data_IF_590388919385
#
_entry.id   IF_590388919385
#
_cell.length_a   1.000
_cell.length_b   1.000
_cell.length_c   1.000
_cell.angle_alpha   90.00
_cell.angle_beta   90.00
_cell.angle_gamma   90.00
#
_symmetry.space_group_name_H-M   'P 1'
#
loop_
_entity.id
_entity.type
_entity.pdbx_description
1 polymer ?
#
# COMPACT_ATOMS: atom_id res chain seq x y z
N UNK A 1 -4.00 -13.22 4.93
CA UNK A 1 -5.36 -12.47 5.47
C UNK A 1 -6.28 -13.81 6.53
N UNK A 2 -5.16 -15.01 6.69
CA UNK A 2 -6.22 -15.94 7.44
C UNK A 2 -6.10 -15.84 9.00
N UNK A 3 -4.99 -15.17 9.30
CA UNK A 3 -4.75 -14.62 10.81
C UNK A 3 -5.26 -13.14 11.11
N UNK A 4 -5.75 -12.51 10.10
CA UNK A 4 -6.88 -11.42 10.72
C UNK A 4 -7.88 -11.12 11.05
N UNK A 5 -7.99 -10.40 12.02
CA UNK A 5 -9.47 -10.07 12.22
C UNK A 5 -10.42 -9.98 11.44
N UNK A 6 -12.07 -9.91 10.99
CA UNK A 6 -12.99 -9.16 9.79
C UNK A 6 -12.39 -7.56 10.56
N UNK A 7 -12.13 -6.82 8.80
CA UNK A 7 -12.11 -5.45 8.77
C UNK A 7 -10.09 -5.40 9.57
N UNK A 8 -9.70 -6.30 10.02
CA UNK A 8 -7.95 -6.39 10.19
C UNK A 8 -7.38 -5.50 8.97
N UNK A 9 -6.56 -5.09 9.44
CA UNK A 9 -5.34 -4.60 8.36
C UNK A 9 -3.99 -5.28 8.26
N UNK A 10 -3.74 -5.12 7.28
CA UNK A 10 -2.05 -5.77 6.87
C UNK A 10 -1.22 -4.63 5.97
N UNK A 11 -0.06 -4.56 6.75
CA UNK A 11 0.74 -3.99 5.74
C UNK A 11 2.12 -4.91 5.42
N UNK A 12 2.19 -4.92 4.29
CA UNK A 12 3.46 -6.15 3.92
C UNK A 12 4.32 -5.18 2.88
N UNK A 13 5.50 -5.73 3.00
CA UNK A 13 6.54 -4.93 2.24
C UNK A 13 7.17 -5.98 0.90
N UNK A 14 7.09 -5.75 0.05
CA UNK A 14 7.31 -6.58 -1.15
C UNK A 14 7.71 -6.19 -1.99
N UNK A 15 8.02 -6.93 -3.28
CA UNK A 15 9.32 -6.25 -4.25
C UNK A 15 8.54 -5.70 -5.32
N UNK A 16 8.85 -4.21 -5.86
CA UNK A 16 7.82 -3.12 -6.83
C UNK A 16 7.41 -4.24 -7.69
N UNK A 17 8.21 -5.08 -8.40
CA UNK A 17 7.69 -5.92 -9.29
C UNK A 17 6.82 -7.08 -9.58
N UNK A 18 5.91 -7.49 -8.53
CA UNK A 18 5.54 -8.22 -8.04
C UNK A 18 4.09 -8.08 -8.65
N UNK A 19 3.84 -6.23 -9.38
CA UNK A 19 2.96 -5.78 -10.02
C UNK A 19 2.88 -5.68 -11.70
N UNK A 20 4.49 -6.54 -12.10
CA UNK A 20 4.60 -5.93 -13.45
C UNK A 20 4.61 -7.38 -14.11
N UNK A 21 4.95 -8.54 -13.39
CA UNK A 21 4.57 -10.04 -14.12
C UNK A 21 3.51 -10.39 -14.26
N UNK A 22 3.60 -10.96 -15.46
CA UNK A 22 2.22 -11.88 -15.99
C UNK A 22 1.60 -12.34 -14.55
N UNK A 23 2.05 -13.09 -13.81
CA UNK A 23 1.37 -13.72 -12.57
C UNK A 23 1.01 -12.51 -12.12
N UNK A 24 1.05 -11.47 -11.82
CA UNK A 24 0.51 -10.48 -10.94
C UNK A 24 -0.75 -10.21 -11.05
N UNK A 25 -1.84 -10.81 -12.05
CA UNK A 25 -3.19 -10.91 -12.31
C UNK A 25 -3.73 -11.99 -11.13
N UNK A 26 -3.23 -13.51 -10.94
CA UNK A 26 -3.77 -14.23 -10.23
C UNK A 26 -3.26 -13.24 -8.78
N UNK A 27 -2.30 -12.56 -8.53
CA UNK A 27 -2.36 -12.09 -7.09
C UNK A 27 -2.87 -10.78 -6.92
N UNK A 28 -3.27 -9.77 -7.81
CA UNK A 28 -4.50 -8.97 -7.66
C UNK A 28 -6.29 -9.53 -8.04
N UNK A 29 -6.06 -10.42 -8.52
CA UNK A 29 -7.02 -11.18 -8.35
C UNK A 29 -7.88 -11.83 -6.97
N UNK A 30 -6.65 -12.89 -6.44
CA UNK A 30 -6.42 -12.94 -5.00
C UNK A 30 -7.25 -12.34 -3.98
N UNK A 31 -5.90 -10.83 -4.31
CA UNK A 31 -6.76 -9.65 -3.47
C UNK A 31 -7.93 -8.95 -3.37
N UNK A 32 -8.48 -8.90 -4.48
CA UNK A 32 -9.77 -8.16 -4.80
C UNK A 32 -10.78 -9.68 -4.12
N UNK A 33 -10.24 -10.68 -3.71
CA UNK A 33 -11.28 -11.79 -3.43
C UNK A 33 -11.80 -11.91 -1.94
N UNK A 34 -10.01 -11.31 -0.98
CA UNK A 34 -9.84 -11.66 0.05
C UNK A 34 -9.37 -10.57 0.85
N UNK A 35 -9.18 -9.32 0.46
CA UNK A 35 -8.99 -7.80 0.91
C UNK A 35 -9.29 -7.09 -0.10
N UNK A 36 -9.77 -5.80 1.34
CA UNK A 36 -9.89 -4.53 -0.26
C UNK A 36 -8.22 -3.68 0.13
N UNK A 37 -8.11 -3.63 -0.70
CA UNK A 37 -6.83 -2.68 -2.02
C UNK A 37 -6.83 -1.39 -1.14
N UNK A 38 -5.61 -0.91 -0.49
CA UNK A 38 -5.98 0.18 0.01
C UNK A 38 -5.03 1.28 0.11
N UNK A 39 -3.48 0.76 -0.34
CA UNK A 39 -2.94 1.61 -0.85
C UNK A 39 -1.46 0.54 -1.29
N UNK A 40 -0.73 1.27 -2.15
CA UNK A 40 0.52 0.24 -2.51
C UNK A 40 1.13 1.74 -2.59
N UNK A 41 2.75 2.30 -1.92
CA UNK A 41 3.47 2.87 -2.12
C UNK A 41 4.92 2.95 -2.43
N UNK A 42 5.66 2.93 -3.51
CA UNK A 42 6.89 2.72 -3.89
C UNK A 42 7.77 3.03 -2.79
N UNK A 43 8.45 2.61 -2.31
CA UNK A 43 9.71 3.14 -1.51
C UNK A 43 10.63 3.77 -2.21
N UNK A 44 11.74 5.19 -1.31
CA UNK A 44 12.74 5.14 -2.52
C UNK A 44 13.99 4.40 -2.86
N UNK A 45 14.20 4.57 -4.23
CA UNK A 45 15.17 4.38 -5.00
C UNK A 45 16.68 3.94 -4.30
N UNK A 46 17.02 5.33 -3.44
CA UNK A 46 18.17 5.34 -2.37
C UNK A 46 18.19 4.56 -1.39
N UNK A 47 17.01 3.94 -0.98
CA UNK A 47 16.95 2.83 0.19
C UNK A 47 17.24 1.61 -0.36
N UNK A 48 18.01 0.74 -1.85
CA UNK A 48 17.87 -0.19 -1.97
C UNK A 48 19.48 -0.10 -2.71
N UNK A 49 20.05 -0.97 -2.94
CA UNK A 49 21.44 -1.23 -3.78
C UNK A 49 21.23 -0.89 -5.26
N UNK A 50 19.92 -1.70 -5.54
CA UNK A 50 19.74 -1.68 -7.20
C UNK A 50 18.09 -1.39 -6.96
N UNK A 51 17.87 -0.99 -8.50
CA UNK A 51 16.21 -0.51 -8.78
C UNK A 51 15.29 -2.65 -8.56
N UNK A 52 16.54 -3.65 -8.70
CA UNK A 52 15.70 -5.05 -8.76
C UNK A 52 15.34 -5.24 -7.39
N UNK A 53 16.24 -4.71 -6.66
CA UNK A 53 15.74 -4.79 -4.90
C UNK A 53 14.86 -4.04 -4.59
N UNK A 54 14.43 -2.83 -4.86
CA UNK A 54 13.23 -1.94 -5.11
C UNK A 54 12.05 -2.55 -3.80
N UNK A 55 11.52 -2.07 -3.26
CA UNK A 55 9.94 -2.55 -2.02
C UNK A 55 9.02 -1.17 -2.18
N UNK A 56 8.27 -1.95 -2.30
CA UNK A 56 6.62 -1.25 -1.84
C UNK A 56 6.19 -1.54 -0.89
N UNK A 57 5.37 -0.71 -0.31
CA UNK A 57 4.61 -0.97 0.83
C UNK A 57 3.43 -1.22 0.22
N UNK A 58 2.27 -2.45 0.82
CA UNK A 58 1.28 -2.84 -0.17
C UNK A 58 0.38 -3.14 1.62
N UNK A 59 -1.03 -2.15 1.71
CA UNK A 59 -1.69 -1.54 2.70
C UNK A 59 -2.82 -2.65 1.65
N UNK A 60 -3.73 -3.69 3.07
CA UNK A 60 -4.30 -4.12 2.76
C UNK A 60 -5.52 -4.07 3.49
N UNK A 61 -7.08 -4.43 3.80
CA UNK A 61 -7.95 -4.54 4.62
C UNK A 61 -8.53 -5.76 4.40
N UNK A 62 -8.77 -6.60 5.48
CA UNK A 62 -9.52 -7.62 5.35
C UNK A 62 -11.57 -7.30 5.18
N UNK A 63 -11.81 -8.02 4.57
CA UNK A 63 -13.20 -7.73 4.43
C UNK A 63 -13.77 -7.92 5.96
N UNK A 64 -14.89 -7.11 6.34
CA UNK A 64 -15.66 -7.43 7.83
C UNK A 64 -16.84 -6.20 7.67
N UNK A 65 -17.20 -5.46 8.47
CA UNK A 65 -18.53 -5.12 8.60
C UNK A 65 -18.48 -3.73 8.05
N UNK A 66 -17.14 -3.17 8.87
CA UNK A 66 -16.76 -1.70 9.04
C UNK A 66 -16.17 -1.31 7.69
N UNK A 67 -14.98 -2.47 7.06
CA UNK A 67 -14.32 -2.43 6.09
C UNK A 67 -14.88 -2.23 4.53
N UNK A 68 -14.45 -1.18 4.12
CA UNK A 68 -14.55 -0.94 2.57
C UNK A 68 -13.74 -0.41 1.59
N UNK A 69 -13.46 -0.70 0.32
CA UNK A 69 -12.40 -0.01 -0.46
C UNK A 69 -12.60 1.46 -0.46
N UNK A 70 -11.41 1.72 -0.12
CA UNK A 70 -10.96 3.19 -0.38
C UNK A 70 -11.74 3.88 -1.75
N UNK A 71 -12.19 5.29 -1.75
CA UNK A 71 -12.76 5.69 -2.61
C UNK A 71 -11.79 6.11 -3.74
N UNK A 72 -10.30 6.74 -3.41
CA UNK A 72 -9.27 6.16 -4.28
C UNK A 72 -8.45 5.52 -3.73
N UNK A 73 -7.85 4.06 -3.89
CA UNK A 73 -6.43 3.64 -3.37
C UNK A 73 -5.44 4.29 -3.88
N UNK A 74 -4.38 4.62 -2.61
CA UNK A 74 -3.29 5.62 -2.19
C UNK A 74 -2.54 4.62 -3.21
N UNK A 75 -1.96 5.53 -3.63
CA UNK A 75 -0.42 5.20 -4.97
C UNK A 75 0.03 6.39 -4.88
N UNK A 76 1.30 5.94 -4.89
CA UNK A 76 2.64 7.26 -4.32
C UNK A 76 4.06 6.84 -4.42
N UNK A 77 4.81 7.19 -4.89
CA UNK A 77 6.30 6.80 -4.25
C UNK A 77 6.48 7.61 -3.39
N UNK A 78 7.24 7.38 -2.27
CA UNK A 78 7.63 7.94 -1.37
C UNK A 78 8.99 9.24 -1.82
N UNK A 79 9.12 10.13 -1.58
CA UNK A 79 10.38 11.24 -1.75
C UNK A 79 11.69 10.42 -0.85
N UNK A 80 12.60 10.80 -1.16
CA UNK A 80 14.04 10.88 -0.42
C UNK A 80 14.13 10.68 0.81
N UNK A 81 14.25 9.99 1.87
CA UNK A 81 13.92 10.06 3.33
C UNK A 81 15.22 11.21 3.80
N UNK A 82 16.28 11.19 3.01
CA UNK A 82 17.16 12.60 3.25
C UNK A 82 16.35 13.95 3.04
N UNK A 83 15.40 14.30 2.15
CA UNK A 83 14.59 15.19 2.44
C UNK A 83 13.23 15.30 3.14
N UNK A 84 13.89 15.81 4.09
CA UNK A 84 13.16 16.18 5.52
C UNK A 84 11.60 16.76 4.37
N UNK A 85 11.65 17.67 3.97
CA UNK A 85 10.04 19.03 4.02
C UNK A 85 9.35 18.16 3.18
N UNK A 86 9.98 17.37 1.96
CA UNK A 86 9.12 16.34 0.91
C UNK A 86 8.15 15.67 1.46
N UNK A 87 9.20 14.65 3.03
CA UNK A 87 9.07 13.81 3.36
C UNK A 87 7.60 14.08 4.00
N UNK A 88 7.95 15.18 5.21
CA UNK A 88 6.81 15.47 5.58
C UNK A 88 5.49 16.40 5.34
N UNK A 89 5.63 16.78 3.47
CA UNK A 89 4.53 17.02 2.89
C UNK A 89 3.56 15.37 2.47
N UNK A 90 4.47 14.54 1.93
CA UNK A 90 4.06 13.19 1.46
C UNK A 90 3.22 12.72 3.01
N UNK A 91 3.97 12.87 4.26
CA UNK A 91 2.96 12.28 5.73
C UNK A 91 1.40 13.39 5.56
N UNK A 92 1.76 14.30 5.18
CA UNK A 92 0.55 15.29 5.56
C UNK A 92 -0.41 14.83 4.30
N UNK A 93 -0.17 14.53 3.29
CA UNK A 93 -1.25 13.67 1.89
C UNK A 93 -1.67 12.65 2.27
N UNK A 94 -1.01 11.90 3.51
CA UNK A 94 -1.12 10.59 3.71
C UNK A 94 -2.30 10.50 4.70
N UNK A 95 -2.15 11.29 5.82
CA UNK A 95 -2.79 11.34 6.84
C UNK A 95 -4.58 12.17 6.12
N UNK A 96 -4.46 13.07 5.01
CA UNK A 96 -5.04 13.44 4.24
C UNK A 96 -6.21 12.62 3.57
N UNK A 97 -5.45 11.93 3.32
CA UNK A 97 -6.32 10.72 2.72
C UNK A 97 -6.88 9.25 3.32
N UNK A 98 -6.10 8.88 4.99
CA UNK A 98 -6.68 8.53 5.40
C UNK A 98 -7.92 8.84 6.04
N UNK A 99 -8.13 9.87 6.11
CA UNK A 99 -9.20 11.18 6.88
C UNK A 99 -10.37 10.95 5.76
N UNK A 100 -10.19 11.30 4.67
CA UNK A 100 -11.18 11.08 3.56
C UNK A 100 -11.93 9.40 3.52
N UNK A 101 -10.76 8.45 3.82
CA UNK A 101 -11.14 7.17 3.05
C UNK A 101 -11.31 6.13 3.82
N UNK A 102 -10.75 6.34 5.01
CA UNK A 102 -10.72 5.70 6.22
C UNK A 102 -11.62 5.71 7.38
N UNK A 103 -12.84 4.96 7.63
CA UNK A 103 -13.72 5.18 8.42
C UNK A 103 -13.19 4.36 10.12
N UNK A 104 -12.83 5.22 10.76
CA UNK A 104 -12.80 5.06 11.82
C UNK A 104 -13.29 4.39 13.16
#
# INVERSE_FOLDING_TARGET
MAHLLPGGWGVFLVPTTIFQSQESQGLLKWMSTAAYLQGLLNLPTNLFLDEKSRKSIVVLQKHGQRAHQAGKVLLGDFPSFEDQRAFQAFTAQIDAWVDQNIIR
#
